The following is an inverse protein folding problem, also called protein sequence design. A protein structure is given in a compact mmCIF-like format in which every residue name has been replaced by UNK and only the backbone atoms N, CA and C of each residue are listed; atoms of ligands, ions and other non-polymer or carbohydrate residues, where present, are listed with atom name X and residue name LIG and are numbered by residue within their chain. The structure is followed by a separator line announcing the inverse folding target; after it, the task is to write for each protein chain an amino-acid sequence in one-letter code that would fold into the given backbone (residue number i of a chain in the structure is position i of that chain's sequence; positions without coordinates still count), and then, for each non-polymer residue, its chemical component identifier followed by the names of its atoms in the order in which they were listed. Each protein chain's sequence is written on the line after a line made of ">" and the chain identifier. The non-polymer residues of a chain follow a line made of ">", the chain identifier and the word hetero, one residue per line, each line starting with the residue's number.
data_IF_107944197191
#
_entry.id   IF_107944197191
#
_cell.length_a   1.000
_cell.length_b   1.000
_cell.length_c   1.000
_cell.angle_alpha   90.00
_cell.angle_beta   90.00
_cell.angle_gamma   90.00
#
_symmetry.space_group_name_H-M   'P 1'
#
loop_
_entity.id
_entity.type
_entity.pdbx_description
1 polymer ?
#
# COMPACT_ATOMS: atom_id res chain seq x y z
N UNK A 1 37.10 -17.82 3.43
CA UNK A 1 36.25 -17.20 2.23
C UNK A 1 35.94 -16.47 3.21
N UNK A 2 35.11 -15.19 3.32
CA UNK A 2 34.02 -14.59 3.96
C UNK A 2 33.11 -15.13 4.25
N UNK A 3 32.30 -15.06 5.23
CA UNK A 3 31.44 -15.15 5.96
C UNK A 3 29.81 -15.12 4.91
N UNK A 4 29.88 -14.15 4.51
CA UNK A 4 28.50 -13.39 4.19
C UNK A 4 29.02 -12.70 2.92
N UNK A 5 27.76 -12.64 1.88
CA UNK A 5 28.31 -11.71 0.59
C UNK A 5 28.59 -10.28 0.54
N UNK A 6 29.42 -9.95 -0.31
CA UNK A 6 30.00 -8.27 0.55
C UNK A 6 28.85 -7.29 0.64
N UNK A 7 27.76 -7.66 -0.06
CA UNK A 7 26.32 -7.02 -0.33
C UNK A 7 25.94 -6.45 0.73
N UNK A 8 25.57 -7.68 1.57
CA UNK A 8 25.52 -7.85 2.94
C UNK A 8 26.32 -6.97 4.02
N UNK A 9 27.60 -6.98 3.76
CA UNK A 9 28.18 -6.31 4.77
C UNK A 9 28.71 -4.91 4.12
N UNK A 10 28.36 -4.79 3.30
CA UNK A 10 28.49 -3.10 2.97
C UNK A 10 27.44 -2.33 2.21
N UNK A 11 26.03 -3.07 3.03
CA UNK A 11 24.28 -2.77 2.94
C UNK A 11 24.44 -1.30 3.69
N UNK A 12 24.08 0.24 3.30
CA UNK A 12 23.98 1.24 3.61
C UNK A 12 22.96 1.20 4.91
N UNK A 13 22.76 1.35 6.21
CA UNK A 13 22.26 1.34 7.72
C UNK A 13 21.01 1.93 7.27
N UNK A 14 19.78 1.32 7.11
CA UNK A 14 18.54 1.93 6.87
C UNK A 14 17.55 1.41 8.16
N UNK A 15 16.63 1.82 8.31
CA UNK A 15 15.36 1.91 9.73
C UNK A 15 14.86 0.60 8.99
N UNK A 16 13.91 -0.38 9.89
CA UNK A 16 13.37 -1.18 9.53
C UNK A 16 11.58 -1.11 9.17
N UNK A 17 11.79 -0.45 7.82
CA UNK A 17 10.78 0.05 7.17
C UNK A 17 10.40 -1.43 6.34
N UNK A 18 8.88 -1.61 6.27
CA UNK A 18 8.83 -2.70 5.76
C UNK A 18 8.80 -2.17 4.04
N UNK A 19 8.94 -2.79 3.17
CA UNK A 19 8.83 -2.90 1.59
C UNK A 19 6.70 -2.72 1.08
N UNK A 20 6.03 -1.69 1.88
CA UNK A 20 4.98 -1.74 2.02
C UNK A 20 4.30 -1.28 0.55
N UNK A 21 4.99 -0.47 -0.24
CA UNK A 21 4.68 0.14 -1.42
C UNK A 21 4.63 -1.04 -2.28
N UNK A 22 5.75 -2.08 -2.58
CA UNK A 22 5.59 -2.93 -3.25
C UNK A 22 4.80 -3.75 -2.95
N UNK A 23 4.76 -4.31 -1.61
CA UNK A 23 3.33 -5.37 -0.96
C UNK A 23 2.15 -5.00 -1.40
N UNK A 24 1.99 -3.39 -1.24
CA UNK A 24 0.53 -2.75 -1.69
C UNK A 24 0.56 -3.11 -3.23
N UNK A 25 1.58 -2.64 -4.56
CA UNK A 25 1.28 -2.83 -5.81
C UNK A 25 1.41 -4.60 -6.28
N UNK A 26 1.66 -5.57 -5.38
CA UNK A 26 1.84 -6.60 -5.75
C UNK A 26 1.04 -8.01 -4.78
N UNK A 27 1.79 -8.51 -3.77
CA UNK A 27 0.91 -9.48 -2.94
C UNK A 27 -0.07 -9.08 -1.95
N UNK A 28 -0.43 -8.08 -1.84
CA UNK A 28 -1.33 -7.48 -0.95
C UNK A 28 -2.34 -6.66 -2.06
N UNK A 29 -2.15 -6.55 -3.28
CA UNK A 29 -2.87 -5.85 -4.06
C UNK A 29 -4.33 -6.32 -4.38
N UNK A 30 -5.06 -7.12 -4.70
CA UNK A 30 -6.38 -7.38 -4.31
C UNK A 30 -6.94 -7.27 -2.71
N UNK A 31 -6.06 -7.25 -2.00
CA UNK A 31 -6.87 -7.38 -0.32
C UNK A 31 -6.60 -5.24 -0.52
N UNK A 32 -6.05 -4.62 -0.77
CA UNK A 32 -6.31 -3.18 -0.90
C UNK A 32 -7.04 -2.78 -2.11
N UNK A 33 -7.48 -2.94 -2.98
CA UNK A 33 -8.91 -3.17 -4.00
C UNK A 33 -9.64 -3.36 -3.78
N UNK A 34 -9.60 -4.63 -2.64
CA UNK A 34 -10.91 -4.90 -2.00
C UNK A 34 -11.97 -3.60 -0.71
N UNK A 35 -10.76 -3.03 -0.27
CA UNK A 35 -10.86 -2.34 0.87
C UNK A 35 -11.24 -0.61 0.09
N UNK A 36 -10.69 -0.32 -1.37
CA UNK A 36 -10.89 0.81 -1.53
C UNK A 36 -12.24 0.65 -2.05
N UNK A 37 -12.78 -0.43 -2.92
CA UNK A 37 -13.91 -0.88 -3.53
C UNK A 37 -15.27 -0.50 -2.18
N UNK A 38 -15.02 -1.06 -1.01
CA UNK A 38 -15.84 -1.11 0.37
C UNK A 38 -16.18 0.60 0.51
N UNK A 39 -15.09 1.60 0.43
CA UNK A 39 -15.20 3.17 0.65
C UNK A 39 -15.93 3.12 -0.06
N UNK A 40 -16.01 3.25 -1.68
CA UNK A 40 -16.55 3.45 -2.79
C UNK A 40 -17.75 3.54 -2.55
N UNK A 41 -17.95 2.06 -2.21
CA UNK A 41 -19.49 1.48 -1.90
C UNK A 41 -20.31 2.02 -1.14
N UNK A 42 -19.66 2.85 -0.48
CA UNK A 42 -20.55 3.51 0.81
C UNK A 42 -20.60 5.13 0.48
N UNK A 43 -19.99 5.60 -0.43
CA UNK A 43 -20.04 6.74 -0.93
C UNK A 43 -19.20 7.63 0.11
N UNK A 44 -18.58 6.79 0.60
CA UNK A 44 -17.44 7.81 1.55
C UNK A 44 -16.40 8.34 1.05
N UNK A 45 -16.44 8.13 -0.24
CA UNK A 45 -15.03 8.62 -0.85
C UNK A 45 -15.22 9.09 -2.63
N UNK A 46 -14.90 9.99 -3.80
CA UNK A 46 -14.99 9.94 -4.68
C UNK A 46 -14.93 8.59 -5.49
N UNK A 47 -15.50 7.94 -6.24
CA UNK A 47 -14.55 7.08 -6.79
C UNK A 47 -13.56 6.96 -8.08
N UNK A 48 -14.08 8.16 -8.25
CA UNK A 48 -13.16 8.39 -9.85
C UNK A 48 -12.15 8.96 -9.47
N UNK A 49 -11.80 9.81 -8.18
CA UNK A 49 -10.73 10.29 -8.52
C UNK A 49 -9.76 9.45 -7.43
N UNK A 50 -10.50 8.26 -6.49
CA UNK A 50 -9.86 7.23 -6.14
C UNK A 50 -8.94 5.79 -7.02
N UNK A 51 -9.94 5.90 -7.98
CA UNK A 51 -9.63 5.12 -9.57
C UNK A 51 -8.22 6.26 -9.87
N UNK A 52 -8.22 6.66 -10.01
CA UNK A 52 -6.97 7.69 -10.76
C UNK A 52 -6.04 7.50 -9.96
N UNK A 53 -6.11 7.65 -9.00
CA UNK A 53 -5.20 8.02 -7.84
C UNK A 53 -4.36 6.46 -7.49
N UNK A 54 -4.94 5.84 -7.38
CA UNK A 54 -4.73 4.02 -7.26
C UNK A 54 -3.94 3.92 -8.04
N UNK A 55 -4.74 3.94 -9.55
CA UNK A 55 -4.24 3.62 -10.79
C UNK A 55 -2.22 4.36 -10.86
N UNK A 56 -2.62 5.54 -10.86
CA UNK A 56 -1.11 6.33 -10.23
C UNK A 56 0.05 5.46 -9.52
N UNK A 57 -0.50 5.32 -8.59
CA UNK A 57 0.26 4.74 -6.96
C UNK A 57 0.69 2.94 -8.02
N UNK A 58 -0.49 2.59 -8.67
CA UNK A 58 0.49 1.03 -9.08
C UNK A 58 1.27 1.38 -10.18
N UNK A 59 1.26 2.43 -11.00
CA UNK A 59 1.75 2.96 -12.29
C UNK A 59 3.44 3.93 -11.77
N UNK A 60 3.65 3.52 -10.16
CA UNK A 60 4.77 4.01 -9.63
C UNK A 60 5.45 5.27 -10.28
N UNK A 61 4.25 6.20 -10.26
CA UNK A 61 4.19 8.20 -10.43
C UNK A 61 4.57 8.88 -9.76
N UNK A 62 5.56 9.64 -9.54
CA UNK A 62 6.25 10.31 -8.50
C UNK A 62 5.37 10.96 -7.54
N UNK A 63 5.27 10.78 -6.24
CA UNK A 63 4.42 12.28 -5.33
C UNK A 63 3.37 10.83 -4.62
N UNK A 64 3.39 9.99 -4.85
CA UNK A 64 1.92 9.17 -4.17
C UNK A 64 2.77 8.49 -3.18
N UNK A 65 2.34 8.72 -2.03
CA UNK A 65 2.74 7.77 -0.83
C UNK A 65 2.01 6.30 0.03
N UNK A 66 2.74 5.58 -0.29
CA UNK A 66 1.92 4.27 0.37
C UNK A 66 1.38 4.28 1.61
N UNK A 67 1.35 5.34 2.30
CA UNK A 67 0.91 5.17 3.39
C UNK A 67 -0.59 6.16 3.30
N UNK A 68 -0.58 6.68 2.33
CA UNK A 68 -2.04 7.72 2.16
C UNK A 68 -2.87 6.45 1.86
N UNK A 69 -2.54 5.46 0.97
CA UNK A 69 -3.73 4.45 0.87
C UNK A 69 -3.92 3.49 1.97
N UNK A 70 -2.44 3.09 2.79
CA UNK A 70 -2.80 2.68 3.81
C UNK A 70 -3.54 3.01 4.94
N UNK A 71 -3.76 4.10 5.51
CA UNK A 71 -4.69 4.27 6.23
C UNK A 71 -6.11 4.00 5.97
N UNK A 72 -6.34 4.41 4.61
CA UNK A 72 -8.09 4.20 4.18
C UNK A 72 -8.15 2.57 3.93
N UNK A 73 -7.23 1.78 3.12
CA UNK A 73 -7.37 0.09 3.83
C UNK A 73 -7.88 0.03 4.81
N UNK A 74 -6.71 0.53 5.83
CA UNK A 74 -7.15 -0.06 7.30
C UNK A 74 -8.60 0.57 7.94
N UNK A 75 -9.24 1.77 7.54
CA UNK A 75 -10.22 1.79 7.87
C UNK A 75 -10.92 0.82 7.07
N UNK A 76 -11.49 0.62 6.06
CA UNK A 76 -11.94 -0.09 4.96
C UNK A 76 -12.07 -1.59 5.90
N UNK A 77 -11.11 -2.14 6.04
CA UNK A 77 -10.78 -3.25 6.87
C UNK A 77 -11.43 -3.03 8.11
N UNK A 78 -11.34 -2.14 9.36
CA UNK A 78 -11.76 -1.91 10.38
C UNK A 78 -13.55 -2.01 10.11
N UNK A 79 -14.43 -1.04 9.14
CA UNK A 79 -15.72 -0.94 8.76
C UNK A 79 -15.83 -2.35 8.29
N UNK A 80 -15.23 -2.99 7.61
CA UNK A 80 -15.90 -4.32 7.31
C UNK A 80 -16.11 -5.27 8.60
N UNK A 81 -15.15 -5.33 9.51
CA UNK A 81 -14.37 -6.10 10.30
C UNK A 81 -15.73 -5.96 11.27
N UNK A 82 -16.40 -4.89 11.67
CA UNK A 82 -17.34 -4.21 12.75
C UNK A 82 -18.58 -3.85 12.64
N UNK A 83 -19.01 -4.21 11.29
CA UNK A 83 -20.34 -4.32 10.49
C UNK A 83 -21.04 -2.99 10.83
N UNK A 84 -19.87 -1.92 10.83
CA UNK A 84 -20.24 0.00 10.60
C UNK A 84 -21.35 -0.22 9.21
#
# INVERSE_FOLDING_TARGET
>A
APLLPDEVVHRKKMGFVFPWQNWMRNELRTFCESRLDILKQRELLDATQVDSRWRAFQENRNGILWSEFWHLIILADWIEKNDF
#
